data_IF_216402318611
#
_entry.id   IF_216402318611
#
_cell.length_a   1.000
_cell.length_b   1.000
_cell.length_c   1.000
_cell.angle_alpha   90.00
_cell.angle_beta   90.00
_cell.angle_gamma   90.00
#
_symmetry.space_group_name_H-M   'P 1'
#
loop_
_entity.id
_entity.type
_entity.pdbx_description
1 polymer ?
#
# COMPACT_ATOMS: atom_id res chain seq x y z
N UNK A 1 44.59 -13.78 -7.19
CA UNK A 1 43.64 -12.05 -7.12
C UNK A 1 44.42 -12.06 -5.54
N UNK A 2 44.08 -10.53 -5.30
CA UNK A 2 44.76 -9.98 -3.91
C UNK A 2 43.85 -10.41 -3.09
N UNK A 3 44.19 -11.07 -1.52
CA UNK A 3 43.06 -10.99 -0.77
C UNK A 3 42.06 -10.11 -0.83
N UNK A 4 42.07 -8.87 -0.67
CA UNK A 4 41.57 -7.63 -1.01
C UNK A 4 39.99 -8.10 -1.58
N UNK A 5 40.65 -8.18 -3.34
CA UNK A 5 39.56 -8.30 -4.41
C UNK A 5 38.78 -9.74 -3.80
N UNK A 6 39.28 -10.82 -3.45
CA UNK A 6 38.47 -11.91 -2.92
C UNK A 6 37.30 -11.59 -1.63
N UNK A 7 37.94 -10.50 -0.70
CA UNK A 7 36.70 -10.73 0.60
C UNK A 7 35.67 -8.98 0.22
N UNK A 8 36.23 -8.46 -0.76
CA UNK A 8 35.34 -7.67 -1.51
C UNK A 8 33.94 -8.49 -1.90
N UNK A 9 34.74 -9.32 -3.35
CA UNK A 9 33.36 -10.10 -4.21
C UNK A 9 32.69 -10.87 -3.30
N UNK A 10 33.18 -12.00 -2.07
CA UNK A 10 32.34 -12.46 -1.13
C UNK A 10 32.00 -11.52 -0.24
N UNK A 11 31.57 -10.47 0.37
CA UNK A 11 30.65 -9.12 0.89
C UNK A 11 29.65 -8.59 -0.29
N UNK A 12 30.27 -8.93 -1.69
CA UNK A 12 29.03 -8.22 -2.39
C UNK A 12 28.02 -9.72 -3.17
N UNK A 13 28.64 -10.53 -3.26
CA UNK A 13 27.76 -11.94 -3.31
C UNK A 13 26.71 -12.52 -2.02
N UNK A 14 27.53 -11.85 -0.92
CA UNK A 14 26.65 -12.50 0.09
C UNK A 14 25.37 -11.11 0.15
N UNK A 15 25.98 -10.20 -0.19
CA UNK A 15 24.76 -9.20 -0.05
C UNK A 15 23.31 -8.87 -1.13
N UNK A 16 24.04 -9.66 -2.55
CA UNK A 16 22.85 -9.87 -3.42
C UNK A 16 22.22 -11.26 -2.94
N UNK A 17 23.16 -12.25 -2.86
CA UNK A 17 22.10 -13.45 -1.96
C UNK A 17 21.00 -12.88 -0.99
N UNK A 18 21.77 -12.13 -0.05
CA UNK A 18 20.27 -11.22 1.11
C UNK A 18 19.35 -10.95 0.41
N UNK A 19 19.39 -9.74 -0.63
CA UNK A 19 18.81 -9.25 -1.16
C UNK A 19 17.71 -10.14 -1.81
N UNK A 20 18.42 -11.21 -2.96
CA UNK A 20 17.77 -11.88 -3.85
C UNK A 20 16.41 -13.11 -2.62
N UNK A 21 17.42 -13.64 -1.56
CA UNK A 21 16.09 -14.27 -0.55
C UNK A 21 14.99 -13.18 -0.34
N UNK A 22 15.26 -12.22 0.60
CA UNK A 22 14.53 -11.19 0.88
C UNK A 22 13.43 -11.06 0.00
N UNK A 23 13.32 -10.37 -1.59
CA UNK A 23 12.97 -10.15 -2.38
C UNK A 23 12.00 -11.51 -2.72
N UNK A 24 12.70 -12.23 -2.78
CA UNK A 24 11.84 -14.17 -3.08
C UNK A 24 10.21 -13.99 -2.08
N UNK A 25 10.79 -14.00 -0.49
CA UNK A 25 10.20 -14.11 0.59
C UNK A 25 8.98 -13.55 0.03
N UNK A 26 9.57 -11.76 0.05
CA UNK A 26 7.71 -10.76 -0.58
C UNK A 26 7.52 -11.34 -1.71
N UNK A 27 7.93 -11.75 -2.72
CA UNK A 27 7.34 -12.26 -3.70
C UNK A 27 6.09 -13.27 -3.12
N UNK A 28 6.41 -14.19 -2.36
CA UNK A 28 5.56 -15.24 -1.92
C UNK A 28 4.84 -15.26 -1.16
N UNK A 29 4.69 -14.23 0.16
CA UNK A 29 4.00 -13.91 1.07
C UNK A 29 2.69 -12.25 0.41
N UNK A 30 3.63 -11.59 -0.01
CA UNK A 30 3.09 -10.42 -0.48
C UNK A 30 3.26 -10.16 -2.22
N UNK A 31 2.86 -9.01 -2.38
CA UNK A 31 3.36 -8.38 -3.43
C UNK A 31 4.56 -7.58 -3.30
N UNK A 32 5.25 -7.86 -4.42
CA UNK A 32 7.14 -6.62 -4.77
C UNK A 32 6.37 -5.39 -4.51
N UNK A 33 7.52 -4.67 -3.93
CA UNK A 33 7.47 -3.09 -3.61
C UNK A 33 7.21 -2.86 -5.03
N UNK A 34 5.68 -2.25 -5.92
CA UNK A 34 5.67 -1.27 -6.96
C UNK A 34 5.23 0.29 -6.64
N UNK A 35 5.93 1.00 -6.66
CA UNK A 35 5.65 2.65 -6.67
C UNK A 35 4.12 2.96 -7.54
N UNK A 36 3.15 2.89 -6.77
CA UNK A 36 1.96 3.71 -7.31
C UNK A 36 2.51 5.05 -8.25
N UNK A 37 1.93 4.85 -9.48
CA UNK A 37 2.12 6.11 -10.50
C UNK A 37 1.50 7.65 -9.98
N UNK A 38 2.19 8.58 -10.16
CA UNK A 38 1.43 9.70 -8.87
C UNK A 38 0.16 10.24 -9.17
N UNK A 39 0.28 9.89 -10.96
CA UNK A 39 -1.17 10.66 -11.19
C UNK A 39 -2.65 9.33 -10.68
N UNK A 40 -2.30 7.88 -10.62
CA UNK A 40 -3.18 7.42 -9.77
C UNK A 40 -3.37 7.65 -8.46
N UNK A 41 -2.35 7.86 -7.75
CA UNK A 41 -2.66 8.30 -6.05
C UNK A 41 -3.49 9.20 -6.39
N UNK A 42 -3.32 10.37 -7.26
CA UNK A 42 -4.43 11.48 -6.90
C UNK A 42 -5.54 11.22 -7.52
N UNK A 43 -5.92 10.47 -8.78
CA UNK A 43 -7.22 10.17 -8.89
C UNK A 43 -8.01 9.09 -7.67
N UNK A 44 -7.07 8.35 -7.12
CA UNK A 44 -7.80 7.33 -6.06
C UNK A 44 -7.92 8.19 -4.40
N UNK A 45 -6.91 9.13 -4.03
CA UNK A 45 -7.32 9.92 -3.16
C UNK A 45 -8.62 11.28 -3.82
N UNK A 46 -8.80 12.04 -4.83
CA UNK A 46 -10.17 12.44 -5.07
C UNK A 46 -11.41 11.28 -5.27
N UNK A 47 -11.19 10.13 -5.63
CA UNK A 47 -12.24 9.80 -5.79
C UNK A 47 -13.16 9.02 -4.36
N UNK A 48 -12.09 8.60 -3.23
CA UNK A 48 -11.85 8.85 -1.35
C UNK A 48 -12.91 10.14 -1.24
N UNK A 49 -12.84 10.94 -1.55
CA UNK A 49 -13.77 12.36 -0.84
C UNK A 49 -13.36 12.29 0.09
N UNK A 50 -12.33 12.71 0.69
CA UNK A 50 -11.78 12.66 1.84
C UNK A 50 -12.42 13.26 2.88
N UNK A 51 -12.74 13.44 4.23
CA UNK A 51 -13.23 14.74 4.88
C UNK A 51 -12.43 14.58 6.27
N UNK A 52 -12.82 15.41 7.25
CA UNK A 52 -12.05 16.01 8.52
C UNK A 52 -12.50 14.91 9.30
N UNK A 53 -11.39 14.20 10.38
CA UNK A 53 -11.56 13.29 11.16
C UNK A 53 -11.51 11.75 10.58
N UNK A 54 -11.38 11.52 9.15
CA UNK A 54 -11.85 10.57 8.55
C UNK A 54 -10.33 9.49 8.99
N UNK A 55 -10.19 8.31 9.10
CA UNK A 55 -9.10 7.52 8.87
C UNK A 55 -8.99 7.26 7.65
N UNK A 56 -7.80 6.63 6.92
CA UNK A 56 -7.53 5.72 5.68
C UNK A 56 -6.38 5.25 6.25
N UNK A 57 -6.30 4.01 5.63
CA UNK A 57 -5.10 3.09 5.77
C UNK A 57 -5.08 2.62 4.31
N UNK A 58 -3.84 1.58 4.33
CA UNK A 58 -3.09 1.54 2.76
C UNK A 58 -2.55 -0.06 3.40
N UNK A 59 -2.60 -0.78 3.22
CA UNK A 59 -2.08 -2.06 3.87
C UNK A 59 -0.64 -2.75 3.09
N UNK A 60 -0.41 -1.85 2.34
CA UNK A 60 0.78 -2.30 1.13
C UNK A 60 1.57 -0.53 1.04
N UNK A 61 1.76 -0.11 1.75
CA UNK A 61 2.09 1.22 1.57
C UNK A 61 2.98 1.88 0.95
N UNK A 62 4.14 0.69 0.69
CA UNK A 62 5.08 0.78 -0.16
C UNK A 62 6.42 2.04 0.82
N UNK A 63 6.31 3.36 0.20
CA UNK A 63 7.25 4.33 0.65
C UNK A 63 6.28 5.24 0.82
N UNK A 64 5.06 4.95 1.01
CA UNK A 64 4.06 6.03 1.76
C UNK A 64 3.56 6.66 1.10
N UNK A 65 3.50 7.31 0.06
CA UNK A 65 3.05 8.32 -1.23
C UNK A 65 1.98 8.31 -1.26
N UNK A 66 1.10 7.24 -0.90
CA UNK A 66 -0.47 7.37 -0.99
C UNK A 66 -0.99 8.20 0.38
N UNK A 67 -0.29 7.70 1.48
CA UNK A 67 -0.91 8.22 2.61
C UNK A 67 -0.60 9.82 2.60
N UNK A 68 0.86 10.10 2.20
CA UNK A 68 1.07 11.25 2.07
C UNK A 68 0.57 12.25 1.42
N UNK A 69 0.17 11.96 0.52
CA UNK A 69 -0.46 12.57 -0.43
C UNK A 69 -2.07 12.95 0.08
N UNK A 70 -2.65 11.77 0.74
CA UNK A 70 -4.06 11.73 1.00
C UNK A 70 -3.96 13.09 2.64
N UNK A 71 -2.72 12.83 3.36
CA UNK A 71 -2.90 14.23 4.47
C UNK A 71 -2.55 15.34 4.01
N UNK A 72 -1.84 15.39 2.58
CA UNK A 72 -1.43 16.53 1.87
C UNK A 72 -3.12 17.47 1.21
N UNK A 73 -3.82 16.49 0.62
CA UNK A 73 -5.33 17.16 0.77
C UNK A 73 -5.87 17.25 1.28
N UNK A 74 -6.28 16.29 2.66
CA UNK A 74 -7.22 16.52 3.47
C UNK A 74 -6.36 16.67 4.93
N UNK A 75 -5.87 17.66 5.63
CA UNK A 75 -4.67 17.53 6.74
C UNK A 75 -5.37 17.23 7.93
N UNK A 76 -6.61 17.16 7.97
CA UNK A 76 -7.11 17.04 9.63
C UNK A 76 -7.87 15.23 9.68
N UNK A 77 -7.14 14.38 8.73
CA UNK A 77 -7.37 12.91 8.58
C UNK A 77 -6.28 12.08 9.55
N UNK A 78 -6.30 11.24 9.48
CA UNK A 78 -5.22 10.19 10.02
C UNK A 78 -5.05 8.94 9.14
N UNK A 79 -4.19 8.77 9.10
CA UNK A 79 -3.41 8.06 7.74
C UNK A 79 -2.55 6.70 8.39
N UNK A 80 -3.01 5.21 8.26
CA UNK A 80 -2.07 3.84 8.46
C UNK A 80 -1.75 3.42 7.41
N UNK A 81 -0.41 3.41 8.24
CA UNK A 81 0.32 2.38 6.87
C UNK A 81 0.90 0.97 7.26
N UNK A 82 0.32 0.08 6.59
CA UNK A 82 1.55 -1.23 7.00
C UNK A 82 2.18 -1.56 5.90
N UNK A 83 3.04 -2.13 5.82
CA UNK A 83 4.58 -3.14 4.81
C UNK A 83 5.96 -3.92 5.77
N UNK A 84 6.15 -4.76 4.53
CA UNK A 84 6.52 -6.06 4.98
C UNK A 84 7.73 -5.64 4.38
N UNK A 85 8.20 -4.68 3.13
CA UNK A 85 9.18 -4.79 3.14
C UNK A 85 10.00 -3.79 3.56
N UNK A 86 11.22 -4.33 4.22
CA UNK A 86 11.89 -3.26 4.88
C UNK A 86 12.37 -2.27 4.48
N UNK A 87 13.00 -2.22 2.94
CA UNK A 87 13.80 -0.95 2.42
C UNK A 87 12.66 0.06 2.11
N UNK A 88 10.84 -0.18 1.49
CA UNK A 88 10.24 0.35 1.37
C UNK A 88 9.50 0.97 2.55
N UNK A 89 9.66 0.12 3.36
CA UNK A 89 9.26 0.75 5.11
C UNK A 89 9.62 1.90 5.37
N UNK A 90 11.70 1.67 5.25
CA UNK A 90 12.18 2.88 5.69
C UNK A 90 12.13 3.87 4.54
N UNK A 91 12.13 4.12 3.53
CA UNK A 91 11.61 4.96 2.81
C UNK A 91 10.15 5.69 2.72
N UNK A 92 9.71 4.83 3.73
CA UNK A 92 8.09 5.56 3.95
C UNK A 92 8.24 6.45 5.37
N UNK A 93 9.15 5.79 6.32
CA UNK A 93 9.47 6.83 7.17
C UNK A 93 10.41 7.99 6.85
N UNK A 94 11.05 7.62 6.17
CA UNK A 94 11.69 8.92 6.14
C UNK A 94 10.73 10.31 5.49
N UNK A 95 9.76 9.67 4.25
CA UNK A 95 9.08 10.38 3.27
C UNK A 95 8.44 10.86 4.15
N UNK A 96 7.44 10.29 4.67
CA UNK A 96 6.56 10.98 5.88
C UNK A 96 6.88 11.60 7.23
N UNK A 97 8.51 11.25 7.45
CA UNK A 97 9.07 12.18 8.64
C UNK A 97 8.33 13.39 9.58
N UNK A 98 7.79 14.41 8.48
CA UNK A 98 7.27 15.74 8.71
C UNK A 98 5.84 15.71 9.28
N UNK A 99 5.01 14.38 8.61
CA UNK A 99 3.51 14.25 9.18
C UNK A 99 3.49 13.16 10.18
N UNK A 100 3.61 12.82 11.33
CA UNK A 100 4.26 11.90 11.98
C UNK A 100 2.94 11.92 12.91
N UNK A 101 2.21 13.27 13.10
CA UNK A 101 1.34 13.69 14.14
C UNK A 101 0.23 12.66 13.43
N UNK A 102 -0.02 12.45 11.96
CA UNK A 102 -0.85 11.90 11.17
C UNK A 102 -0.73 10.56 10.59
N UNK A 103 0.57 10.76 10.48
CA UNK A 103 0.31 9.37 9.62
C UNK A 103 1.73 8.42 10.76
N UNK A 104 0.99 6.75 10.96
CA UNK A 104 1.44 5.92 11.83
C UNK A 104 1.49 4.99 10.56
N UNK A 105 3.21 4.36 10.41
CA UNK A 105 3.85 3.28 9.82
C UNK A 105 3.67 2.03 10.83
N UNK A 106 3.37 0.84 9.80
CA UNK A 106 3.51 -0.51 10.80
C UNK A 106 4.46 -1.44 10.07
N UNK A 107 6.01 -1.57 10.59
CA UNK A 107 6.43 -2.70 9.77
C UNK A 107 5.71 -3.83 9.90
N UNK A 108 4.96 -4.59 9.34
CA UNK A 108 3.88 -5.83 9.80
C UNK A 108 2.98 -5.85 8.27
N UNK A 109 2.86 -7.21 8.73
CA UNK A 109 1.54 -8.01 8.17
C UNK A 109 0.10 -7.09 8.50
N UNK A 110 -0.35 -6.51 7.24
CA UNK A 110 -1.63 -5.72 7.53
C UNK A 110 -3.28 -7.19 7.47
N UNK A 111 -2.85 -8.02 7.44
CA UNK A 111 -3.83 -9.24 7.90
C UNK A 111 -4.03 -8.96 9.77
N UNK A 112 -3.33 -8.39 10.12
CA UNK A 112 -3.11 -8.44 12.05
C UNK A 112 -3.39 -6.60 12.11
N UNK A 113 -4.12 -5.51 10.88
CA UNK A 113 -4.80 -4.28 10.98
C UNK A 113 -6.54 -4.18 11.58
N UNK A 114 -6.38 -3.81 12.29
CA UNK A 114 -7.27 -3.34 13.29
C UNK A 114 -8.21 -2.10 11.97
N UNK A 115 -9.39 -2.69 11.77
CA UNK A 115 -10.29 -1.85 10.63
C UNK A 115 -11.80 -0.94 10.76
N UNK A 116 -11.76 -1.49 12.46
CA UNK A 116 -12.87 -0.88 12.86
C UNK A 116 -13.30 0.56 12.50
N UNK A 117 -12.08 1.44 12.92
CA UNK A 117 -12.10 3.03 12.62
C UNK A 117 -11.27 3.55 11.06
N UNK A 118 -11.74 2.68 10.17
CA UNK A 118 -11.33 2.72 8.99
C UNK A 118 -12.27 3.05 8.25
N UNK A 119 -12.11 4.64 7.51
CA UNK A 119 -13.11 5.19 6.66
C UNK A 119 -12.87 5.04 5.21
N UNK A 120 -11.48 5.03 4.81
CA UNK A 120 -10.94 4.61 3.36
C UNK A 120 -9.75 3.60 3.41
N UNK A 121 -9.55 2.57 1.97
CA UNK A 121 -8.70 2.19 1.99
C UNK A 121 -8.37 2.48 0.92
N UNK A 122 -7.30 2.28 0.89
CA UNK A 122 -6.00 2.16 -0.24
C UNK A 122 -5.72 0.76 -1.03
N UNK A 123 -6.00 0.54 -2.09
CA UNK A 123 -5.68 -1.12 -2.32
C UNK A 123 -4.75 -1.03 -3.54
N UNK A 124 -3.24 -0.56 -3.02
CA UNK A 124 -2.20 -1.60 -4.79
C UNK A 124 -1.48 -2.95 -4.50
N UNK A 125 -2.91 -3.87 -4.84
CA UNK A 125 -1.93 -5.22 -4.02
C UNK A 125 -2.75 -6.39 -4.82
N UNK A 126 -1.83 -7.29 -5.29
CA UNK A 126 -2.05 -8.33 -6.10
C UNK A 126 -3.64 -9.60 -5.42
N UNK A 127 -4.13 -10.06 -6.72
CA UNK A 127 -5.68 -10.53 -6.68
C UNK A 127 -5.67 -11.57 -4.73
N UNK A 128 -4.33 -12.23 -4.94
CA UNK A 128 -4.55 -13.18 -3.87
C UNK A 128 -4.81 -12.57 -2.42
N UNK A 129 -3.72 -11.43 -1.78
CA UNK A 129 -4.30 -10.82 -1.06
C UNK A 129 -5.13 -9.93 -1.01
N UNK A 130 -5.69 -9.72 -1.76
CA UNK A 130 -6.99 -8.73 -1.43
C UNK A 130 -8.39 -10.12 -1.22
N UNK A 131 -8.62 -10.76 -1.85
CA UNK A 131 -9.10 -12.11 -1.80
C UNK A 131 -9.38 -12.75 -0.55
N UNK A 132 -7.93 -13.04 -0.33
CA UNK A 132 -7.90 -13.73 1.17
C UNK A 132 -8.42 -12.62 2.58
N UNK A 133 -8.38 -11.19 2.59
CA UNK A 133 -8.54 -10.22 3.41
C UNK A 133 -10.04 -9.83 3.26
N UNK A 134 -11.10 -10.03 1.86
CA UNK A 134 -12.19 -9.63 1.33
C UNK A 134 -13.46 -10.22 2.53
N UNK A 135 -13.34 -10.93 3.65
CA UNK A 135 -14.17 -11.52 4.65
C UNK A 135 -14.43 -10.50 5.53
N UNK A 136 -12.47 -10.34 6.31
CA UNK A 136 -11.91 -9.47 6.72
C UNK A 136 -12.63 -8.05 7.08
N UNK A 137 -12.36 -7.53 5.43
CA UNK A 137 -12.84 -6.18 5.07
C UNK A 137 -14.62 -5.55 5.39
N UNK A 138 -14.98 -6.86 5.04
CA UNK A 138 -16.83 -6.92 5.10
C UNK A 138 -16.99 -6.64 6.80
N UNK A 139 -16.21 -7.35 7.36
CA UNK A 139 -16.80 -7.75 8.67
C UNK A 139 -16.30 -6.73 9.71
N UNK A 140 -15.55 -6.37 9.42
CA UNK A 140 -14.41 -4.99 10.10
C UNK A 140 -14.66 -3.51 10.02
N UNK A 141 -14.53 -3.24 8.89
CA UNK A 141 -14.64 -1.79 8.18
C UNK A 141 -16.68 -1.47 8.21
N UNK A 142 -16.08 -0.14 8.96
CA UNK A 142 -17.33 0.73 9.15
C UNK A 142 -18.36 0.97 8.00
N UNK A 143 -19.33 0.28 8.12
CA UNK A 143 -20.25 1.06 7.69
C UNK A 143 -20.65 2.26 6.47
N UNK A 144 -20.39 2.14 5.22
CA UNK A 144 -20.27 3.63 4.56
C UNK A 144 -19.20 3.62 4.04
N UNK A 145 -18.04 2.86 5.35
CA UNK A 145 -16.29 2.70 4.51
C UNK A 145 -15.82 2.61 2.78
N UNK A 146 -14.93 2.86 2.21
CA UNK A 146 -14.39 2.95 0.94
C UNK A 146 -13.45 1.81 0.91
N UNK A 147 -13.15 1.20 -0.12
CA UNK A 147 -12.36 0.23 -0.45
C UNK A 147 -12.30 0.39 -1.69
N UNK A 148 -10.89 1.62 -2.33
CA UNK A 148 -10.40 1.60 -3.25
C UNK A 148 -9.20 1.17 -4.00
N UNK A 149 -9.57 -0.12 -4.68
CA UNK A 149 -8.31 -0.97 -5.60
C UNK A 149 -7.92 -0.53 -6.80
N UNK A 150 -6.89 -0.28 -6.91
CA UNK A 150 -5.94 -0.29 -8.02
C UNK A 150 -5.44 -1.57 -8.66
N UNK A 151 -6.32 -1.68 -9.88
CA UNK A 151 -5.33 -2.87 -11.19
C UNK A 151 -6.69 -3.93 -10.71
N UNK A 152 -6.63 -4.62 -9.77
CA UNK A 152 -7.44 -5.75 -9.52
C UNK A 152 -8.59 -5.55 -8.42
N UNK A 153 -9.83 -6.47 -8.96
CA UNK A 153 -10.46 -6.76 -8.13
C UNK A 153 -10.73 -7.56 -7.05
N UNK A 154 -11.95 -7.00 -6.21
CA UNK A 154 -11.65 -8.16 -4.89
C UNK A 154 -13.03 -9.24 -5.49
N UNK A 155 -12.33 -10.40 -5.67
CA UNK A 155 -13.04 -11.56 -6.09
C UNK A 155 -14.65 -11.57 -5.58
N UNK A 156 -15.49 -12.26 -6.19
CA UNK A 156 -17.11 -12.22 -5.41
C UNK A 156 -17.80 -10.70 -5.22
N UNK A 157 -16.98 -9.40 -5.43
CA UNK A 157 -17.56 -8.29 -4.92
C UNK A 157 -18.25 -7.39 -6.49
N UNK A 158 -19.43 -7.18 -5.66
CA UNK A 158 -19.66 -6.15 -6.75
C UNK A 158 -18.54 -4.41 -6.91
N UNK A 159 -18.28 -4.06 -7.79
CA UNK A 159 -18.15 -2.83 -7.45
C UNK A 159 -18.82 -1.65 -7.32
N UNK A 160 -19.36 -0.69 -6.26
CA UNK A 160 -20.02 0.25 -6.37
C UNK A 160 -19.90 1.51 -7.47
N UNK A 161 -18.58 1.72 -7.79
CA UNK A 161 -18.05 2.33 -8.87
C UNK A 161 -16.54 2.09 -9.51
N UNK A 162 -16.74 1.99 -10.52
CA UNK A 162 -15.57 1.84 -11.70
C UNK A 162 -14.96 3.07 -12.20
N UNK A 163 -14.02 3.54 -11.80
CA UNK A 163 -12.84 4.73 -12.75
C UNK A 163 -12.05 3.70 -13.74
N UNK A 164 -12.88 4.38 -14.56
CA UNK A 164 -12.07 3.35 -16.63
C UNK A 164 -10.51 3.46 -16.59
N UNK A 165 -9.90 2.33 -17.33
CA UNK A 165 -8.33 2.46 -17.70
C UNK A 165 -8.48 3.34 -18.91
N UNK A 166 -7.19 3.93 -19.10
CA UNK A 166 -6.83 5.00 -19.42
C UNK A 166 -5.56 4.62 -20.34
N UNK A 167 -5.58 3.60 -21.29
CA UNK A 167 -4.70 2.57 -21.61
C UNK A 167 -3.58 3.74 -22.73
N UNK A 168 -3.32 4.97 -23.19
CA UNK A 168 -2.81 5.61 -23.67
C UNK A 168 -1.64 6.03 -22.10
N UNK A 169 -2.48 6.34 -21.53
CA UNK A 169 -1.00 6.75 -20.20
C UNK A 169 -0.45 5.36 -19.46
N UNK A 170 -1.00 3.98 -19.65
CA UNK A 170 -1.09 2.95 -18.84
C UNK A 170 -1.61 3.23 -17.96
N UNK A 171 -2.79 3.29 -17.27
CA UNK A 171 -3.16 3.43 -16.40
C UNK A 171 -4.81 2.37 -16.50
N UNK A 172 -4.60 1.52 -15.29
CA UNK A 172 -5.54 0.36 -15.10
C UNK A 172 -6.66 0.97 -14.20
N UNK A 173 -8.05 0.33 -14.19
CA UNK A 173 -8.85 0.33 -13.81
C UNK A 173 -8.69 1.07 -12.04
N UNK A 174 -9.86 1.60 -11.17
CA UNK A 174 -9.70 1.59 -10.32
C UNK A 174 -11.06 1.23 -9.89
N UNK A 175 -11.34 0.04 -8.85
CA UNK A 175 -12.39 -0.66 -8.63
C UNK A 175 -12.70 0.38 -7.07
N UNK A 176 -13.88 0.74 -6.69
CA UNK A 176 -14.35 1.38 -5.60
C UNK A 176 -15.64 0.51 -5.26
N UNK A 177 -15.43 -0.11 -4.21
CA UNK A 177 -16.77 -0.79 -2.97
C UNK A 177 -16.54 0.55 -1.80
N UNK A 178 -18.04 -0.12 -1.30
CA UNK A 178 -18.68 0.37 -0.77
C UNK A 178 -19.48 -0.32 0.82
N UNK A 179 -18.72 -0.21 1.93
CA UNK A 179 -18.87 -1.61 3.22
C UNK A 179 -20.83 -1.33 3.49
#
# INVERSE_FOLDING_TARGET
MSPVVFWLLMIFYSIAAVFLLVTAYVCLIGAPFVPAPKAIVSQMIKAAKLKKGMTVLDPGCGDGRMLLTACREQPAIKAVGYELFFVAYLLALWRTRNHRKQITLFFRNSDYADLSQVDAMFCFMLVKPLARNAAKYRSEMKKGALILSYAFEIEGWQPHKVIPAVPERNFAQIFIYKI
#
